data_IF_437527357828
#
_entry.id   IF_437527357828
#
_cell.length_a   1.000
_cell.length_b   1.000
_cell.length_c   1.000
_cell.angle_alpha   90.00
_cell.angle_beta   90.00
_cell.angle_gamma   90.00
#
_symmetry.space_group_name_H-M   'P 1'
#
loop_
_entity.id
_entity.type
_entity.pdbx_description
1 polymer ?
2 non-polymer ?
3 non-polymer ?
4 water ?
#
# COMPACT_ATOMS: atom_id res chain seq x y z
N UNK A 21 -11.21 1.19 -12.47
CA UNK A 21 -12.38 1.74 -11.75
C UNK A 21 -13.16 0.64 -11.02
N UNK A 22 -12.97 -0.65 -11.37
CA UNK A 22 -13.60 -1.71 -10.58
C UNK A 22 -12.55 -2.69 -10.09
N UNK A 23 -12.86 -3.37 -8.99
CA UNK A 23 -11.97 -4.34 -8.38
C UNK A 23 -12.54 -5.75 -8.58
N UNK A 24 -11.68 -6.63 -9.08
CA UNK A 24 -12.00 -8.03 -9.23
C UNK A 24 -11.10 -8.86 -8.33
N UNK A 25 -11.51 -10.11 -8.06
CA UNK A 25 -10.68 -11.07 -7.38
C UNK A 25 -9.45 -11.37 -8.23
N UNK A 26 -8.28 -11.29 -7.61
CA UNK A 26 -7.00 -11.45 -8.27
C UNK A 26 -6.83 -12.88 -8.78
N UNK A 27 -7.44 -13.86 -8.10
CA UNK A 27 -7.24 -15.26 -8.40
C UNK A 27 -8.11 -15.70 -9.58
N UNK A 28 -9.36 -15.24 -9.65
CA UNK A 28 -10.33 -15.81 -10.57
C UNK A 28 -11.06 -14.76 -11.41
N UNK A 29 -11.10 -13.49 -10.96
CA UNK A 29 -11.66 -12.41 -11.75
C UNK A 29 -13.13 -12.08 -11.41
N UNK A 30 -13.64 -12.64 -10.31
CA UNK A 30 -14.97 -12.29 -9.81
C UNK A 30 -15.04 -10.80 -9.50
N UNK A 31 -16.18 -10.18 -9.84
CA UNK A 31 -16.44 -8.78 -9.54
C UNK A 31 -16.69 -8.61 -8.05
N UNK A 32 -16.00 -7.64 -7.41
CA UNK A 32 -16.07 -7.49 -5.96
C UNK A 32 -16.56 -6.09 -5.58
N UNK A 33 -15.93 -5.04 -6.08
CA UNK A 33 -16.23 -3.69 -5.61
C UNK A 33 -15.79 -2.64 -6.63
N UNK A 34 -15.94 -1.36 -6.27
CA UNK A 34 -15.66 -0.24 -7.14
C UNK A 34 -14.84 0.80 -6.38
N UNK A 35 -14.05 1.60 -7.11
CA UNK A 35 -13.23 2.66 -6.53
C UNK A 35 -14.17 3.72 -5.94
N UNK A 36 -15.30 3.96 -6.61
CA UNK A 36 -16.34 4.86 -6.15
C UNK A 36 -16.83 4.52 -4.75
N UNK A 37 -16.69 3.25 -4.33
CA UNK A 37 -17.25 2.78 -3.07
C UNK A 37 -16.23 2.81 -1.94
N UNK A 38 -15.01 3.29 -2.23
CA UNK A 38 -14.01 3.46 -1.18
C UNK A 38 -14.58 4.35 -0.10
N UNK A 39 -14.25 4.02 1.15
CA UNK A 39 -14.80 4.69 2.31
C UNK A 39 -13.68 5.08 3.27
N UNK A 40 -13.44 6.40 3.52
CA UNK A 40 -12.46 6.82 4.51
C UNK A 40 -12.96 6.62 5.93
N UNK A 41 -12.53 5.52 6.56
CA UNK A 41 -12.84 5.25 7.96
C UNK A 41 -11.74 5.88 8.83
N UNK A 42 -12.12 6.88 9.64
CA UNK A 42 -11.18 7.57 10.51
C UNK A 42 -10.07 8.29 9.75
N UNK A 43 -10.40 8.86 8.57
CA UNK A 43 -9.50 9.76 7.88
C UNK A 43 -8.96 9.22 6.56
N UNK A 44 -8.83 7.89 6.42
CA UNK A 44 -8.24 7.30 5.23
C UNK A 44 -8.92 5.97 4.93
N UNK A 45 -8.96 5.61 3.64
CA UNK A 45 -9.56 4.36 3.20
C UNK A 45 -8.60 3.18 3.42
N UNK A 46 -7.30 3.48 3.53
CA UNK A 46 -6.27 2.49 3.74
C UNK A 46 -5.87 2.43 5.21
N UNK A 47 -5.89 1.20 5.76
CA UNK A 47 -5.38 0.92 7.09
C UNK A 47 -4.44 -0.27 7.03
N UNK A 48 -3.22 -0.10 7.55
CA UNK A 48 -2.25 -1.18 7.63
C UNK A 48 -2.35 -1.79 9.02
N UNK A 49 -2.64 -3.10 9.10
CA UNK A 49 -2.96 -3.76 10.36
C UNK A 49 -2.20 -5.08 10.44
N UNK A 50 -2.04 -5.61 11.67
CA UNK A 50 -1.54 -6.97 11.84
C UNK A 50 -2.48 -7.78 12.72
N UNK A 51 -2.64 -9.07 12.39
CA UNK A 51 -3.45 -10.00 13.15
C UNK A 51 -2.59 -10.67 14.20
N UNK A 52 -3.16 -11.48 15.13
CA UNK A 52 -2.39 -12.11 16.20
C UNK A 52 -1.41 -13.19 15.72
N UNK A 53 -1.54 -13.63 14.45
CA UNK A 53 -0.58 -14.54 13.86
C UNK A 53 0.55 -13.78 13.18
N UNK A 54 0.53 -12.44 13.30
CA UNK A 54 1.66 -11.61 12.90
C UNK A 54 1.64 -11.24 11.43
N UNK A 55 0.57 -11.65 10.73
CA UNK A 55 0.38 -11.32 9.33
C UNK A 55 0.01 -9.84 9.25
N UNK A 56 0.67 -9.12 8.34
CA UNK A 56 0.35 -7.73 8.07
C UNK A 56 -0.47 -7.66 6.79
N UNK A 57 -1.51 -6.83 6.83
CA UNK A 57 -2.39 -6.61 5.70
C UNK A 57 -2.53 -5.10 5.47
N UNK A 58 -2.52 -4.70 4.20
CA UNK A 58 -2.99 -3.37 3.81
C UNK A 58 -4.46 -3.49 3.45
N UNK A 59 -5.31 -2.91 4.30
CA UNK A 59 -6.76 -3.08 4.19
C UNK A 59 -7.35 -1.78 3.63
N UNK A 60 -8.18 -1.94 2.58
CA UNK A 60 -8.95 -0.85 2.02
C UNK A 60 -10.40 -1.01 2.45
N UNK A 61 -11.02 0.09 2.87
CA UNK A 61 -12.40 0.08 3.35
C UNK A 61 -13.36 0.47 2.24
N UNK A 62 -14.39 -0.36 2.04
CA UNK A 62 -15.45 -0.12 1.08
C UNK A 62 -16.80 -0.12 1.80
N UNK A 63 -17.70 0.77 1.35
CA UNK A 63 -19.04 0.85 1.90
C UNK A 63 -19.87 -0.36 1.45
N UNK A 64 -19.56 -0.86 0.26
CA UNK A 64 -20.36 -1.85 -0.43
C UNK A 64 -19.41 -2.81 -1.14
N UNK A 65 -19.83 -4.07 -1.29
CA UNK A 65 -19.12 -5.07 -2.07
C UNK A 65 -20.11 -6.16 -2.50
N UNK A 66 -19.68 -6.98 -3.45
CA UNK A 66 -20.49 -8.05 -3.99
C UNK A 66 -19.59 -9.23 -4.34
N UNK A 67 -20.20 -10.39 -4.64
CA UNK A 67 -19.48 -11.55 -5.13
C UNK A 67 -18.69 -12.27 -4.04
N UNK A 68 -18.93 -11.89 -2.78
CA UNK A 68 -18.27 -12.51 -1.64
C UNK A 68 -19.19 -13.57 -1.06
N UNK A 69 -18.63 -14.38 -0.17
CA UNK A 69 -19.39 -15.29 0.67
C UNK A 69 -18.89 -15.10 2.10
N UNK A 70 -19.77 -14.63 2.97
CA UNK A 70 -19.43 -14.33 4.36
C UNK A 70 -19.61 -15.61 5.18
N UNK A 71 -18.59 -15.95 5.96
CA UNK A 71 -18.49 -17.27 6.59
C UNK A 71 -18.44 -17.11 8.10
N UNK A 72 -19.18 -18.00 8.78
CA UNK A 72 -19.23 -18.02 10.23
C UNK A 72 -20.17 -16.96 10.79
N UNK A 73 -20.16 -16.82 12.12
CA UNK A 73 -20.94 -15.81 12.81
C UNK A 73 -20.01 -14.63 13.14
N UNK A 74 -20.54 -13.40 13.32
CA UNK A 74 -19.70 -12.25 13.65
C UNK A 74 -18.96 -12.41 14.98
N UNK A 75 -17.73 -11.87 15.03
CA UNK A 75 -16.91 -11.92 16.23
C UNK A 75 -16.25 -10.57 16.44
N UNK A 76 -16.10 -10.16 17.71
CA UNK A 76 -15.48 -8.90 18.06
C UNK A 76 -14.04 -9.04 18.52
N UNK A 77 -13.53 -10.28 18.57
CA UNK A 77 -12.18 -10.56 19.05
C UNK A 77 -11.15 -9.96 18.10
N UNK A 78 -10.28 -9.10 18.65
CA UNK A 78 -9.17 -8.52 17.92
C UNK A 78 -9.68 -7.69 16.73
N UNK A 79 -10.84 -7.04 16.83
CA UNK A 79 -11.31 -6.18 15.77
C UNK A 79 -10.43 -4.94 15.67
N UNK A 80 -9.97 -4.62 14.46
CA UNK A 80 -9.14 -3.47 14.22
C UNK A 80 -9.97 -2.18 14.24
N UNK A 81 -11.30 -2.33 14.19
CA UNK A 81 -12.20 -1.18 14.13
C UNK A 81 -13.12 -1.19 15.34
N UNK A 82 -12.90 -0.22 16.24
CA UNK A 82 -13.63 -0.13 17.50
C UNK A 82 -15.13 -0.09 17.20
N UNK A 83 -15.89 -0.94 17.89
CA UNK A 83 -17.34 -0.94 17.80
C UNK A 83 -17.88 -1.92 16.76
N UNK A 84 -17.00 -2.58 15.99
CA UNK A 84 -17.46 -3.46 14.92
C UNK A 84 -17.07 -4.90 15.21
N UNK A 85 -17.99 -5.82 14.87
CA UNK A 85 -17.71 -7.24 14.86
C UNK A 85 -17.40 -7.63 13.41
N UNK A 86 -16.60 -8.68 13.22
CA UNK A 86 -16.14 -9.05 11.89
C UNK A 86 -16.63 -10.46 11.53
N UNK A 87 -16.78 -10.67 10.22
CA UNK A 87 -17.04 -11.96 9.62
C UNK A 87 -16.11 -12.11 8.43
N UNK A 88 -15.54 -13.31 8.24
CA UNK A 88 -14.59 -13.54 7.17
C UNK A 88 -15.31 -13.50 5.84
N UNK A 89 -14.69 -12.85 4.84
CA UNK A 89 -15.25 -12.71 3.50
C UNK A 89 -14.36 -13.45 2.51
N UNK A 90 -14.91 -14.53 1.94
CA UNK A 90 -14.26 -15.25 0.87
C UNK A 90 -14.78 -14.74 -0.47
N UNK A 91 -13.97 -14.93 -1.52
CA UNK A 91 -14.46 -14.86 -2.89
C UNK A 91 -15.51 -15.96 -3.06
N UNK A 92 -16.72 -15.56 -3.45
CA UNK A 92 -17.82 -16.48 -3.65
C UNK A 92 -17.58 -17.43 -4.80
N UNK A 93 -16.65 -17.08 -5.70
CA UNK A 93 -16.36 -17.90 -6.85
C UNK A 93 -15.28 -18.91 -6.49
N UNK A 94 -14.10 -18.45 -6.05
CA UNK A 94 -12.93 -19.31 -5.95
C UNK A 94 -12.55 -19.64 -4.50
N UNK A 95 -13.12 -18.93 -3.52
CA UNK A 95 -12.93 -19.27 -2.11
C UNK A 95 -11.71 -18.58 -1.50
N UNK A 96 -11.01 -17.76 -2.28
CA UNK A 96 -9.87 -17.01 -1.80
C UNK A 96 -10.33 -16.01 -0.74
N UNK A 97 -9.52 -15.87 0.32
CA UNK A 97 -9.83 -14.95 1.41
C UNK A 97 -9.53 -13.52 0.96
N UNK A 98 -10.57 -12.68 0.90
CA UNK A 98 -10.41 -11.32 0.37
C UNK A 98 -10.49 -10.27 1.48
N UNK A 99 -10.99 -10.64 2.67
CA UNK A 99 -11.05 -9.72 3.78
C UNK A 99 -12.13 -10.08 4.79
N UNK A 100 -12.85 -9.06 5.26
CA UNK A 100 -13.85 -9.22 6.30
C UNK A 100 -15.02 -8.26 6.07
N UNK A 101 -16.21 -8.67 6.50
CA UNK A 101 -17.34 -7.77 6.63
C UNK A 101 -17.42 -7.31 8.08
N UNK A 102 -17.66 -6.00 8.27
CA UNK A 102 -17.77 -5.42 9.60
C UNK A 102 -19.22 -5.02 9.82
N UNK A 103 -19.72 -5.25 11.04
CA UNK A 103 -21.10 -4.92 11.37
C UNK A 103 -21.21 -4.63 12.87
N UNK A 104 -22.38 -4.16 13.31
CA UNK A 104 -22.70 -3.99 14.72
C UNK A 104 -22.21 -2.66 15.28
N UNK A 105 -21.68 -1.80 14.39
CA UNK A 105 -21.23 -0.47 14.79
C UNK A 105 -22.24 0.59 14.37
N UNK A 106 -21.78 1.82 14.22
CA UNK A 106 -22.63 2.92 13.83
C UNK A 106 -21.84 3.95 13.02
N UNK A 107 -22.51 4.53 12.02
CA UNK A 107 -21.96 5.63 11.23
C UNK A 107 -20.63 5.21 10.62
N UNK A 108 -20.58 4.19 9.74
CA UNK A 108 -21.74 3.38 9.35
C UNK A 108 -21.92 2.12 10.18
N UNK A 109 -23.08 1.47 10.03
CA UNK A 109 -23.38 0.23 10.73
C UNK A 109 -22.50 -0.90 10.20
N UNK A 110 -22.33 -0.96 8.87
CA UNK A 110 -21.57 -2.03 8.23
C UNK A 110 -20.64 -1.45 7.16
N UNK A 111 -19.54 -2.17 6.89
CA UNK A 111 -18.66 -1.89 5.77
C UNK A 111 -17.78 -3.12 5.53
N UNK A 112 -16.97 -3.07 4.46
CA UNK A 112 -16.05 -4.15 4.16
C UNK A 112 -14.61 -3.65 4.24
N UNK A 113 -13.75 -4.47 4.87
CA UNK A 113 -12.31 -4.27 4.81
C UNK A 113 -11.66 -5.35 3.94
N UNK A 114 -11.20 -4.95 2.76
CA UNK A 114 -10.65 -5.89 1.78
C UNK A 114 -9.15 -5.70 1.65
N UNK A 115 -8.44 -6.80 1.43
CA UNK A 115 -6.99 -6.81 1.32
C UNK A 115 -6.59 -6.36 -0.09
N UNK A 116 -5.90 -5.22 -0.17
CA UNK A 116 -5.64 -4.56 -1.45
C UNK A 116 -4.95 -5.51 -2.43
N UNK A 117 -3.98 -6.30 -1.95
CA UNK A 117 -3.15 -7.08 -2.86
C UNK A 117 -3.83 -8.39 -3.25
N UNK A 118 -5.04 -8.64 -2.75
CA UNK A 118 -5.84 -9.77 -3.20
C UNK A 118 -6.81 -9.33 -4.29
N UNK A 119 -6.81 -8.04 -4.64
CA UNK A 119 -7.72 -7.50 -5.64
C UNK A 119 -6.95 -7.04 -6.88
N UNK A 120 -7.65 -6.98 -8.02
CA UNK A 120 -7.08 -6.49 -9.27
C UNK A 120 -7.97 -5.36 -9.80
N UNK A 121 -7.37 -4.20 -10.06
CA UNK A 121 -8.13 -3.03 -10.45
C UNK A 121 -8.12 -2.93 -11.97
N UNK A 122 -9.23 -2.49 -12.56
CA UNK A 122 -9.31 -2.35 -14.00
C UNK A 122 -10.62 -1.73 -14.47
N UNK A 123 -10.78 -1.57 -15.80
CA UNK A 123 -11.90 -0.85 -16.38
C UNK A 123 -13.26 -1.53 -16.20
N UNK A 124 -14.32 -0.72 -16.24
CA UNK A 124 -15.67 -1.18 -15.95
C UNK A 124 -16.20 -2.02 -17.11
N UNK B 21 20.11 -1.72 -5.58
CA UNK B 21 19.91 -2.87 -6.50
C UNK B 21 19.30 -2.43 -7.83
N UNK B 22 19.35 -3.34 -8.81
CA UNK B 22 18.85 -3.05 -10.14
C UNK B 22 17.89 -4.15 -10.57
N UNK B 23 17.03 -3.78 -11.53
CA UNK B 23 16.11 -4.71 -12.17
C UNK B 23 16.55 -4.97 -13.60
N UNK B 24 16.68 -6.25 -13.96
CA UNK B 24 17.13 -6.66 -15.28
C UNK B 24 16.00 -7.45 -15.94
N UNK B 25 16.07 -7.53 -17.28
CA UNK B 25 15.17 -8.37 -18.04
C UNK B 25 15.41 -9.83 -17.68
N UNK B 26 14.33 -10.54 -17.36
CA UNK B 26 14.42 -11.91 -16.86
C UNK B 26 14.87 -12.85 -17.98
N UNK B 27 14.57 -12.50 -19.23
CA UNK B 27 14.83 -13.36 -20.37
C UNK B 27 16.29 -13.26 -20.82
N UNK B 28 16.87 -12.05 -20.83
CA UNK B 28 18.17 -11.85 -21.46
C UNK B 28 19.18 -11.15 -20.54
N UNK B 29 18.71 -10.45 -19.50
CA UNK B 29 19.60 -9.92 -18.49
C UNK B 29 19.94 -8.44 -18.68
N UNK B 30 19.29 -7.77 -19.65
CA UNK B 30 19.58 -6.37 -19.87
C UNK B 30 19.13 -5.55 -18.66
N UNK B 31 19.90 -4.51 -18.32
CA UNK B 31 19.56 -3.56 -17.28
C UNK B 31 18.38 -2.69 -17.72
N UNK B 32 17.38 -2.57 -16.85
CA UNK B 32 16.14 -1.88 -17.17
C UNK B 32 15.90 -0.71 -16.22
N UNK B 33 15.97 -0.96 -14.91
CA UNK B 33 15.68 0.09 -13.94
C UNK B 33 16.39 -0.17 -12.62
N UNK B 34 16.12 0.70 -11.64
CA UNK B 34 16.78 0.67 -10.34
C UNK B 34 15.74 0.75 -9.24
N UNK B 35 16.07 0.20 -8.07
CA UNK B 35 15.17 0.22 -6.92
C UNK B 35 14.99 1.67 -6.47
N UNK B 36 16.07 2.46 -6.57
CA UNK B 36 16.06 3.89 -6.27
C UNK B 36 14.99 4.64 -7.07
N UNK B 37 14.57 4.10 -8.22
CA UNK B 37 13.63 4.78 -9.10
C UNK B 37 12.20 4.34 -8.86
N UNK B 38 11.95 3.47 -7.87
CA UNK B 38 10.59 3.08 -7.54
C UNK B 38 9.78 4.32 -7.24
N UNK B 39 8.52 4.33 -7.70
CA UNK B 39 7.68 5.52 -7.65
C UNK B 39 6.29 5.16 -7.13
N UNK B 40 5.88 5.65 -5.93
CA UNK B 40 4.54 5.37 -5.42
C UNK B 40 3.48 6.21 -6.13
N UNK B 41 2.80 5.61 -7.11
CA UNK B 41 1.71 6.25 -7.82
C UNK B 41 0.41 5.95 -7.09
N UNK B 42 -0.23 7.00 -6.55
CA UNK B 42 -1.47 6.85 -5.81
C UNK B 42 -1.33 5.99 -4.56
N UNK B 43 -0.17 6.10 -3.88
CA UNK B 43 -0.02 5.51 -2.56
C UNK B 43 1.01 4.37 -2.50
N UNK B 44 1.15 3.61 -3.59
CA UNK B 44 2.03 2.44 -3.59
C UNK B 44 2.66 2.27 -4.97
N UNK B 45 3.86 1.66 -4.99
CA UNK B 45 4.57 1.41 -6.23
C UNK B 45 4.02 0.17 -6.93
N UNK B 46 3.36 -0.72 -6.18
CA UNK B 46 2.77 -1.93 -6.73
C UNK B 46 1.27 -1.72 -6.98
N UNK B 47 0.83 -2.05 -8.20
CA UNK B 47 -0.58 -2.11 -8.56
C UNK B 47 -0.86 -3.44 -9.24
N UNK B 48 -1.88 -4.17 -8.77
CA UNK B 48 -2.39 -5.32 -9.50
C UNK B 48 -3.56 -4.87 -10.36
N UNK B 49 -3.46 -5.09 -11.67
CA UNK B 49 -4.41 -4.53 -12.63
C UNK B 49 -4.84 -5.61 -13.61
N UNK B 50 -6.01 -5.40 -14.25
CA UNK B 50 -6.44 -6.24 -15.36
C UNK B 50 -6.79 -5.36 -16.56
N UNK B 51 -6.47 -5.86 -17.76
CA UNK B 51 -6.75 -5.17 -19.00
C UNK B 51 -8.13 -5.60 -19.50
N UNK B 52 -8.68 -5.00 -20.59
CA UNK B 52 -10.01 -5.36 -21.07
C UNK B 52 -10.15 -6.78 -21.63
N UNK B 53 -9.03 -7.46 -21.88
CA UNK B 53 -9.05 -8.87 -22.26
C UNK B 53 -9.02 -9.77 -21.03
N UNK B 54 -8.94 -9.17 -19.84
CA UNK B 54 -9.06 -9.91 -18.59
C UNK B 54 -7.74 -10.50 -18.12
N UNK B 55 -6.63 -10.11 -18.77
CA UNK B 55 -5.30 -10.49 -18.35
C UNK B 55 -4.93 -9.70 -17.11
N UNK B 56 -4.39 -10.36 -16.09
CA UNK B 56 -4.00 -9.72 -14.84
C UNK B 56 -2.49 -9.59 -14.79
N UNK B 57 -2.02 -8.42 -14.35
CA UNK B 57 -0.60 -8.09 -14.25
C UNK B 57 -0.30 -7.49 -12.89
N UNK B 58 0.84 -7.85 -12.30
CA UNK B 58 1.35 -7.18 -11.12
C UNK B 58 2.37 -6.13 -11.58
N UNK B 59 2.00 -4.86 -11.47
CA UNK B 59 2.78 -3.77 -12.07
C UNK B 59 3.50 -3.00 -10.96
N UNK B 60 4.80 -2.77 -11.17
CA UNK B 60 5.59 -1.89 -10.31
C UNK B 60 5.91 -0.61 -11.09
N UNK B 61 5.79 0.55 -10.41
CA UNK B 61 5.97 1.84 -11.05
C UNK B 61 7.37 2.39 -10.81
N UNK B 62 8.03 2.78 -11.90
CA UNK B 62 9.35 3.40 -11.85
C UNK B 62 9.32 4.75 -12.55
N UNK B 63 10.07 5.73 -12.06
CA UNK B 63 10.07 7.07 -12.63
C UNK B 63 10.85 7.08 -13.95
N UNK B 64 11.87 6.23 -14.03
CA UNK B 64 12.74 6.15 -15.19
C UNK B 64 13.01 4.69 -15.52
N UNK B 65 13.48 4.45 -16.76
CA UNK B 65 13.99 3.15 -17.17
C UNK B 65 14.95 3.33 -18.34
N UNK B 66 15.63 2.24 -18.70
CA UNK B 66 16.53 2.21 -19.83
C UNK B 66 16.49 0.82 -20.46
N UNK B 67 17.00 0.73 -21.69
CA UNK B 67 17.15 -0.53 -22.40
C UNK B 67 15.82 -1.06 -22.96
N UNK B 68 14.78 -0.23 -22.95
CA UNK B 68 13.47 -0.63 -23.48
C UNK B 68 13.31 -0.08 -24.89
N UNK B 69 12.29 -0.56 -25.60
CA UNK B 69 11.89 -0.01 -26.89
C UNK B 69 10.38 0.18 -26.86
N UNK B 70 9.94 1.43 -26.96
CA UNK B 70 8.52 1.77 -26.90
C UNK B 70 7.92 1.66 -28.30
N UNK B 71 6.78 0.95 -28.39
CA UNK B 71 6.20 0.59 -29.67
C UNK B 71 4.81 1.20 -29.79
N UNK B 72 4.51 1.70 -30.98
CA UNK B 72 3.21 2.30 -31.27
C UNK B 72 3.17 3.76 -30.84
N UNK B 73 2.01 4.39 -31.07
CA UNK B 73 1.76 5.75 -30.64
C UNK B 73 1.01 5.72 -29.31
N UNK B 74 1.14 6.76 -28.44
CA UNK B 74 0.49 6.73 -27.13
C UNK B 74 -1.04 6.66 -27.24
N UNK B 75 -1.67 5.94 -26.31
CA UNK B 75 -3.11 5.76 -26.31
C UNK B 75 -3.63 5.97 -24.88
N UNK B 76 -4.79 6.63 -24.77
CA UNK B 76 -5.40 6.92 -23.48
C UNK B 76 -6.52 5.94 -23.13
N UNK B 77 -6.86 5.07 -24.10
CA UNK B 77 -7.94 4.10 -23.93
C UNK B 77 -7.58 3.10 -22.84
N UNK B 78 -8.44 3.01 -21.82
CA UNK B 78 -8.34 2.02 -20.76
C UNK B 78 -7.03 2.17 -19.99
N UNK B 79 -6.56 3.42 -19.82
CA UNK B 79 -5.38 3.67 -19.00
C UNK B 79 -5.68 3.36 -17.54
N UNK B 80 -4.79 2.62 -16.88
CA UNK B 80 -4.93 2.34 -15.46
C UNK B 80 -4.62 3.57 -14.61
N UNK B 81 -3.96 4.57 -15.21
CA UNK B 81 -3.54 5.77 -14.48
C UNK B 81 -4.19 7.00 -15.11
N UNK B 82 -5.17 7.59 -14.41
CA UNK B 82 -5.94 8.70 -14.92
C UNK B 82 -5.00 9.84 -15.31
N UNK B 83 -5.20 10.36 -16.53
CA UNK B 83 -4.46 11.52 -17.02
C UNK B 83 -3.22 11.15 -17.82
N UNK B 84 -2.92 9.84 -17.93
CA UNK B 84 -1.75 9.39 -18.65
C UNK B 84 -2.18 8.58 -19.88
N UNK B 85 -1.45 8.77 -20.98
CA UNK B 85 -1.52 7.90 -22.14
C UNK B 85 -0.41 6.86 -22.05
N UNK B 86 -0.64 5.67 -22.63
CA UNK B 86 0.30 4.56 -22.51
C UNK B 86 0.86 4.16 -23.87
N UNK B 87 2.08 3.59 -23.84
CA UNK B 87 2.68 2.91 -24.97
C UNK B 87 3.35 1.63 -24.47
N UNK B 88 3.29 0.56 -25.28
CA UNK B 88 3.87 -0.73 -24.91
C UNK B 88 5.40 -0.63 -24.87
N UNK B 89 6.00 -1.24 -23.85
CA UNK B 89 7.44 -1.23 -23.66
C UNK B 89 7.99 -2.65 -23.78
N UNK B 90 8.81 -2.89 -24.82
CA UNK B 90 9.53 -4.15 -24.98
C UNK B 90 10.95 -4.01 -24.45
N UNK B 91 11.56 -5.13 -24.07
CA UNK B 91 13.00 -5.19 -23.90
C UNK B 91 13.64 -4.90 -25.25
N UNK B 92 14.50 -3.87 -25.31
CA UNK B 92 15.16 -3.47 -26.54
C UNK B 92 16.14 -4.54 -27.04
N UNK B 93 16.57 -5.42 -26.13
CA UNK B 93 17.55 -6.44 -26.47
C UNK B 93 16.85 -7.69 -27.00
N UNK B 94 15.90 -8.26 -26.23
CA UNK B 94 15.34 -9.55 -26.57
C UNK B 94 13.89 -9.49 -27.04
N UNK B 95 13.21 -8.34 -26.86
CA UNK B 95 11.87 -8.17 -27.40
C UNK B 95 10.76 -8.59 -26.44
N UNK B 96 11.12 -9.07 -25.24
CA UNK B 96 10.16 -9.48 -24.24
C UNK B 96 9.33 -8.28 -23.78
N UNK B 97 8.01 -8.48 -23.60
CA UNK B 97 7.12 -7.42 -23.17
C UNK B 97 7.31 -7.22 -21.67
N UNK B 98 7.79 -6.03 -21.28
CA UNK B 98 8.15 -5.76 -19.91
C UNK B 98 7.17 -4.81 -19.25
N UNK B 99 6.34 -4.10 -20.02
CA UNK B 99 5.32 -3.24 -19.44
C UNK B 99 4.88 -2.12 -20.39
N UNK B 100 4.73 -0.91 -19.83
CA UNK B 100 4.22 0.24 -20.58
C UNK B 100 4.89 1.52 -20.10
N UNK B 101 5.02 2.49 -21.01
CA UNK B 101 5.44 3.83 -20.66
C UNK B 101 4.21 4.72 -20.58
N UNK B 102 4.16 5.57 -19.56
CA UNK B 102 3.05 6.49 -19.34
C UNK B 102 3.54 7.91 -19.58
N UNK B 103 2.70 8.75 -20.21
CA UNK B 103 3.06 10.13 -20.50
C UNK B 103 1.81 10.99 -20.56
N UNK B 104 2.02 12.31 -20.53
CA UNK B 104 0.97 13.29 -20.78
C UNK B 104 0.27 13.75 -19.51
N UNK B 105 0.77 13.33 -18.36
CA UNK B 105 0.23 13.76 -17.08
C UNK B 105 1.11 14.82 -16.42
N UNK B 106 1.05 14.91 -15.09
CA UNK B 106 1.87 15.84 -14.34
C UNK B 106 2.21 15.26 -12.97
N UNK B 107 3.43 15.54 -12.51
CA UNK B 107 3.90 15.16 -11.18
C UNK B 107 3.68 13.66 -10.96
N UNK B 108 4.35 12.77 -11.72
CA UNK B 108 5.25 13.17 -12.81
C UNK B 108 4.59 13.21 -14.19
N UNK B 109 5.30 13.79 -15.15
CA UNK B 109 4.81 13.86 -16.53
C UNK B 109 4.81 12.46 -17.14
N UNK B 110 5.90 11.71 -16.89
CA UNK B 110 6.08 10.38 -17.45
C UNK B 110 6.59 9.44 -16.38
N UNK B 111 6.29 8.14 -16.55
CA UNK B 111 6.83 7.08 -15.73
C UNK B 111 6.60 5.75 -16.43
N UNK B 112 7.14 4.67 -15.86
CA UNK B 112 6.98 3.33 -16.41
C UNK B 112 6.21 2.45 -15.41
N UNK B 113 5.30 1.64 -15.95
CA UNK B 113 4.74 0.51 -15.22
C UNK B 113 5.27 -0.81 -15.77
N UNK B 114 6.11 -1.49 -14.99
CA UNK B 114 6.79 -2.70 -15.43
C UNK B 114 6.23 -3.91 -14.69
N UNK B 115 6.15 -5.03 -15.41
CA UNK B 115 5.60 -6.27 -14.90
C UNK B 115 6.65 -6.96 -14.02
N UNK B 116 6.36 -7.07 -12.72
CA UNK B 116 7.36 -7.46 -11.75
C UNK B 116 7.92 -8.84 -12.08
N UNK B 117 7.06 -9.76 -12.55
CA UNK B 117 7.43 -11.15 -12.77
C UNK B 117 8.26 -11.33 -14.04
N UNK B 118 8.40 -10.27 -14.85
CA UNK B 118 9.22 -10.30 -16.04
C UNK B 118 10.61 -9.74 -15.75
N UNK B 119 10.85 -9.30 -14.51
CA UNK B 119 12.10 -8.70 -14.12
C UNK B 119 12.83 -9.60 -13.11
N UNK B 120 14.15 -9.42 -13.04
CA UNK B 120 14.99 -10.07 -12.04
C UNK B 120 15.73 -9.00 -11.25
N UNK B 121 15.63 -9.02 -9.93
CA UNK B 121 16.29 -8.04 -9.09
C UNK B 121 17.65 -8.58 -8.65
N UNK B 122 18.65 -7.71 -8.57
CA UNK B 122 19.99 -8.13 -8.21
C UNK B 122 20.94 -6.96 -8.00
N UNK B 123 22.17 -7.22 -7.51
CA UNK B 123 23.15 -6.15 -7.26
C UNK B 123 23.66 -5.48 -8.54
N UNK B 124 24.15 -4.25 -8.39
CA UNK B 124 24.59 -3.42 -9.50
C UNK B 124 25.88 -3.96 -10.12
N UNK C 19 -7.65 -5.32 19.34
CA UNK C 19 -6.64 -5.58 18.29
C UNK C 19 -5.99 -4.29 17.79
N UNK C 20 -5.49 -3.47 18.73
CA UNK C 20 -4.83 -2.23 18.39
C UNK C 20 -3.99 -1.74 19.57
N UNK C 21 -3.29 -2.68 20.23
CA UNK C 21 -2.65 -2.42 21.52
C UNK C 21 -1.13 -2.43 21.45
N UNK C 22 -0.55 -2.94 20.35
CA UNK C 22 0.88 -2.79 20.09
C UNK C 22 1.04 -2.17 18.71
N UNK C 23 2.04 -1.28 18.60
CA UNK C 23 2.27 -0.53 17.37
C UNK C 23 3.60 -0.98 16.76
N UNK C 24 3.55 -1.37 15.49
CA UNK C 24 4.70 -1.93 14.78
C UNK C 24 5.02 -1.06 13.57
N UNK C 25 6.25 -1.19 13.06
CA UNK C 25 6.65 -0.58 11.81
C UNK C 25 5.84 -1.17 10.66
N UNK C 26 5.26 -0.28 9.85
CA UNK C 26 4.38 -0.65 8.74
C UNK C 26 5.15 -1.41 7.66
N UNK C 27 6.45 -1.14 7.51
CA UNK C 27 7.24 -1.69 6.41
C UNK C 27 7.70 -3.11 6.75
N UNK C 28 8.12 -3.35 8.00
CA UNK C 28 8.83 -4.58 8.33
C UNK C 28 8.25 -5.30 9.55
N UNK C 29 7.51 -4.57 10.41
CA UNK C 29 6.80 -5.20 11.51
C UNK C 29 7.56 -5.17 12.84
N UNK C 30 8.66 -4.39 12.91
CA UNK C 30 9.39 -4.17 14.14
C UNK C 30 8.47 -3.56 15.20
N UNK C 31 8.61 -4.05 16.45
CA UNK C 31 7.87 -3.53 17.59
C UNK C 31 8.42 -2.16 17.96
N UNK C 32 7.51 -1.18 18.13
CA UNK C 32 7.91 0.19 18.37
C UNK C 32 7.36 0.68 19.72
N UNK C 33 6.05 0.54 19.92
CA UNK C 33 5.45 1.08 21.13
C UNK C 33 4.14 0.37 21.47
N UNK C 34 3.51 0.84 22.56
CA UNK C 34 2.35 0.21 23.15
C UNK C 34 1.28 1.26 23.44
N UNK C 35 0.06 0.78 23.72
CA UNK C 35 -1.14 1.59 23.80
C UNK C 35 -1.04 2.80 24.74
N UNK C 36 -1.27 2.73 26.05
CA UNK C 36 -0.55 1.97 27.08
C UNK C 36 0.63 2.85 27.50
N UNK C 37 1.46 3.22 26.51
CA UNK C 37 2.50 4.24 26.64
C UNK C 37 2.04 5.53 25.95
N UNK C 38 0.75 5.60 25.58
CA UNK C 38 0.28 6.49 24.53
C UNK C 38 0.65 7.94 24.84
N UNK C 47 -2.21 14.09 17.97
CA UNK C 47 -2.16 15.51 17.53
C UNK C 47 -2.09 15.55 15.99
N UNK C 48 -3.01 16.32 15.40
CA UNK C 48 -3.01 16.55 13.96
C UNK C 48 -2.23 17.84 13.68
N UNK C 49 -1.19 17.73 12.84
CA UNK C 49 -0.27 18.82 12.60
C UNK C 49 -0.05 18.97 11.09
N UNK C 50 0.47 20.14 10.68
CA UNK C 50 0.78 20.38 9.28
C UNK C 50 2.27 20.68 9.14
N UNK C 51 2.90 20.05 8.14
CA UNK C 51 4.32 20.25 7.88
C UNK C 51 4.52 21.65 7.31
N UNK C 52 5.78 22.15 7.21
CA UNK C 52 6.02 23.51 6.73
C UNK C 52 5.68 23.71 5.23
N UNK C 57 -0.11 15.49 9.01
CA UNK C 57 0.24 14.26 9.75
C UNK C 57 -0.70 14.09 10.95
N UNK C 58 -1.14 12.85 11.17
CA UNK C 58 -1.69 12.46 12.46
C UNK C 58 -0.54 11.87 13.29
N UNK C 59 -0.13 12.60 14.33
CA UNK C 59 1.01 12.21 15.14
C UNK C 59 0.52 11.65 16.46
N UNK C 60 1.05 10.46 16.82
CA UNK C 60 0.76 9.86 18.11
C UNK C 60 1.96 10.06 19.04
N UNK C 61 1.68 10.54 20.26
CA UNK C 61 2.71 10.83 21.24
C UNK C 61 2.84 9.68 22.23
N UNK C 62 4.06 9.19 22.40
CA UNK C 62 4.37 8.09 23.30
C UNK C 62 5.44 8.52 24.30
N UNK C 63 5.29 8.08 25.56
CA UNK C 63 6.24 8.37 26.60
C UNK C 63 7.50 7.54 26.41
N UNK C 64 7.33 6.32 25.87
CA UNK C 64 8.42 5.40 25.64
C UNK C 64 8.28 4.78 24.26
N UNK C 65 9.41 4.32 23.72
CA UNK C 65 9.41 3.52 22.51
C UNK C 65 10.64 2.61 22.50
N UNK C 66 10.64 1.67 21.54
CA UNK C 66 11.76 0.77 21.35
C UNK C 66 11.90 0.47 19.86
N UNK C 67 13.01 -0.15 19.48
CA UNK C 67 13.21 -0.66 18.14
C UNK C 67 13.54 0.43 17.13
N UNK C 68 13.79 1.67 17.61
CA UNK C 68 14.12 2.78 16.75
C UNK C 68 15.64 2.96 16.73
N UNK C 69 16.10 3.81 15.82
CA UNK C 69 17.45 4.35 15.86
C UNK C 69 17.34 5.87 15.68
N UNK C 70 17.76 6.64 16.69
CA UNK C 70 17.68 8.08 16.66
C UNK C 70 18.94 8.65 15.99
N UNK C 71 18.74 9.52 14.99
CA UNK C 71 19.82 9.92 14.10
C UNK C 71 19.92 11.44 14.11
N UNK C 72 21.16 11.94 14.00
CA UNK C 72 21.39 13.37 13.81
C UNK C 72 21.40 14.12 15.13
N UNK C 73 21.62 15.44 15.05
CA UNK C 73 21.67 16.29 16.23
C UNK C 73 20.31 16.96 16.42
N UNK C 74 19.89 17.25 17.68
CA UNK C 74 18.57 17.83 17.92
C UNK C 74 18.39 19.19 17.26
N UNK C 75 17.17 19.46 16.80
CA UNK C 75 16.86 20.69 16.10
C UNK C 75 15.50 21.21 16.58
N UNK C 76 15.37 22.55 16.64
CA UNK C 76 14.14 23.19 17.07
C UNK C 76 13.32 23.74 15.91
N UNK C 77 13.81 23.55 14.67
CA UNK C 77 13.17 24.12 13.49
C UNK C 77 11.79 23.50 13.26
N UNK C 78 10.77 24.37 13.25
CA UNK C 78 9.36 24.05 13.07
C UNK C 78 8.90 22.89 13.95
N UNK C 79 9.34 22.89 15.22
CA UNK C 79 8.89 21.91 16.18
C UNK C 79 7.41 22.14 16.48
N UNK C 80 6.62 21.05 16.41
CA UNK C 80 5.20 21.13 16.65
C UNK C 80 4.91 21.26 18.15
N UNK C 81 5.93 21.01 18.99
CA UNK C 81 5.76 21.04 20.43
C UNK C 81 6.65 22.14 21.04
N UNK C 84 10.52 21.96 22.86
CA UNK C 84 11.20 20.67 22.62
C UNK C 84 11.94 20.71 21.28
N UNK C 85 13.16 20.15 21.30
CA UNK C 85 13.95 19.96 20.09
C UNK C 85 13.74 18.51 19.63
N UNK C 86 13.84 18.29 18.31
CA UNK C 86 13.53 16.99 17.75
C UNK C 86 14.77 16.36 17.11
N UNK C 87 14.77 15.02 17.09
CA UNK C 87 15.76 14.20 16.41
C UNK C 87 15.00 13.11 15.64
N UNK C 88 15.48 12.79 14.43
CA UNK C 88 14.77 11.86 13.55
C UNK C 88 14.86 10.45 14.15
N UNK C 89 13.72 9.74 14.09
CA UNK C 89 13.63 8.36 14.58
C UNK C 89 13.37 7.43 13.40
N UNK C 90 14.35 6.57 13.10
CA UNK C 90 14.20 5.55 12.07
C UNK C 90 13.83 4.23 12.73
N UNK C 91 13.18 3.35 11.95
CA UNK C 91 13.07 1.95 12.30
C UNK C 91 14.48 1.34 12.35
N UNK C 92 14.84 0.79 13.51
CA UNK C 92 16.15 0.16 13.69
C UNK C 92 16.32 -1.09 12.83
N UNK C 93 15.21 -1.67 12.36
CA UNK C 93 15.25 -2.89 11.58
C UNK C 93 15.41 -2.54 10.09
N UNK C 94 14.49 -1.73 9.54
CA UNK C 94 14.44 -1.54 8.10
C UNK C 94 14.86 -0.14 7.66
N UNK C 95 14.98 0.83 8.59
CA UNK C 95 15.47 2.15 8.27
C UNK C 95 14.37 3.15 7.87
N UNK C 96 13.11 2.71 7.86
CA UNK C 96 11.99 3.57 7.54
C UNK C 96 11.83 4.69 8.58
N UNK C 97 11.53 5.90 8.12
CA UNK C 97 11.33 7.05 8.98
C UNK C 97 9.97 6.95 9.68
N UNK C 98 9.97 6.83 11.02
CA UNK C 98 8.74 6.60 11.76
C UNK C 98 8.31 7.83 12.56
N UNK C 99 9.21 8.80 12.75
CA UNK C 99 8.87 10.01 13.47
C UNK C 99 10.09 10.70 14.07
N UNK C 100 9.92 11.20 15.30
CA UNK C 100 10.96 11.99 15.96
C UNK C 100 10.97 11.71 17.46
N UNK C 101 12.16 11.85 18.06
CA UNK C 101 12.30 11.91 19.51
C UNK C 101 12.37 13.38 19.90
N UNK C 102 11.68 13.73 20.99
CA UNK C 102 11.64 15.10 21.49
C UNK C 102 12.39 15.15 22.82
N UNK C 103 13.14 16.25 23.02
CA UNK C 103 13.88 16.45 24.26
C UNK C 103 13.97 17.96 24.56
N UNK C 109 9.99 15.73 29.84
CA UNK C 109 11.39 16.10 29.45
C UNK C 109 11.69 15.54 28.06
N UNK C 110 11.36 14.26 27.85
CA UNK C 110 11.50 13.62 26.55
C UNK C 110 10.25 12.79 26.26
N UNK C 111 9.95 12.63 24.96
CA UNK C 111 8.89 11.77 24.49
C UNK C 111 9.07 11.50 23.00
N UNK C 112 8.25 10.63 22.43
CA UNK C 112 8.31 10.32 21.01
C UNK C 112 7.03 10.75 20.30
N UNK C 113 7.18 11.37 19.13
CA UNK C 113 6.06 11.68 18.25
C UNK C 113 6.18 10.87 16.97
N UNK C 114 5.30 9.85 16.83
CA UNK C 114 5.38 8.92 15.72
C UNK C 114 4.23 9.16 14.75
N UNK C 115 4.51 8.97 13.46
CA UNK C 115 3.57 9.21 12.38
C UNK C 115 2.57 8.05 12.32
N UNK C 116 1.29 8.32 12.56
CA UNK C 116 0.28 7.28 12.66
C UNK C 116 0.26 6.39 11.42
N UNK C 117 0.40 6.97 10.23
CA UNK C 117 0.25 6.24 8.97
C UNK C 117 1.49 5.41 8.65
N UNK C 118 2.56 5.55 9.44
CA UNK C 118 3.76 4.73 9.28
C UNK C 118 3.72 3.54 10.23
N UNK C 119 2.67 3.43 11.04
CA UNK C 119 2.57 2.39 12.04
C UNK C 119 1.44 1.43 11.67
N UNK C 120 1.56 0.20 12.15
CA UNK C 120 0.51 -0.80 12.08
C UNK C 120 0.10 -1.20 13.49
N UNK C 121 -1.20 -1.08 13.79
CA UNK C 121 -1.72 -1.40 15.10
C UNK C 121 -2.20 -2.85 15.09
N UNK C 122 -2.02 -3.54 16.22
CA UNK C 122 -2.58 -4.87 16.39
C UNK C 122 -2.54 -5.33 17.85
N UNK C 123 -2.94 -6.58 18.14
CA UNK C 123 -3.01 -7.07 19.52
C UNK C 123 -1.64 -7.27 20.19
N UNK C 124 -1.69 -7.42 21.52
CA UNK C 124 -0.50 -7.70 22.32
C UNK C 124 -0.04 -9.15 22.08
#
# INVERSE_FOLDING_TARGET
>A
AMPLDAGGQNSTQMVLAPGASIFRCRQCGQTISRRDWLLPMGGDHEHVVFNPAGMIFRVWCFSLAQGLRLIGAPSGEFSWFKGYDWTIALCGQCGSHLGWHYEGGSQPQTFFGLIKDRLAEGPAD
>B
AMPLDAGGQNSTQMVLAPGASIFRCRQCGQTISRRDWLLPMGGDHEHVVFNPAGMIFRVWCFSLAQGLRLIGAPSGEFSWFKGYDWTIALCGQCGSHLGWHYEGGSQPQTFFGLIKDRLAEGPAD
>C
AMPLDAGGQNSTQMVLAPGASIFRCRQCGQTISRRDWLLPMGGDHEHVVFNPAGMIFRVWCFSLAQGLRLIGAPSGEFSWFKGYDWTIALCGQCGSHLGWHYEGGSQPQTFFGLIKDRLAEGPAD
#
